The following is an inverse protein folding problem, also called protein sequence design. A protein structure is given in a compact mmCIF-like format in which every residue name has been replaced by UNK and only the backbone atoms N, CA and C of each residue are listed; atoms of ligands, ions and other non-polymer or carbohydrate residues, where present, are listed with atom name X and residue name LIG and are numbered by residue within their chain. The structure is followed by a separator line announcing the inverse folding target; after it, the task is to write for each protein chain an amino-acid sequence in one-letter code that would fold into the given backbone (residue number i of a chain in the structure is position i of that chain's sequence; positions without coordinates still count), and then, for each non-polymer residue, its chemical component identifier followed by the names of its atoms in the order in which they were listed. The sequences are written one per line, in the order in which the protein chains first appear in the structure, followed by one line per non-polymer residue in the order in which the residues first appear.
data_IF_874600753128
#
_entry.id   IF_874600753128
#
_cell.length_a   1.000
_cell.length_b   1.000
_cell.length_c   1.000
_cell.angle_alpha   90.00
_cell.angle_beta   90.00
_cell.angle_gamma   90.00
#
_symmetry.space_group_name_H-M   'P 1'
#
loop_
_entity.id
_entity.type
_entity.pdbx_description
1 polymer ?
#
# COMPACT_ATOMS: atom_id res chain seq x y z
N UNK A 1 18.57 4.54 -4.15
CA UNK A 1 17.89 3.16 -3.85
C UNK A 1 16.19 4.19 -3.30
N UNK A 2 15.66 2.68 -3.56
CA UNK A 2 14.26 2.75 -3.12
C UNK A 2 13.55 1.50 -2.28
N UNK A 3 12.80 2.00 -1.22
CA UNK A 3 12.02 1.02 -0.61
C UNK A 3 10.54 0.88 -0.77
N UNK A 4 9.93 0.03 -1.08
CA UNK A 4 8.63 -0.32 -1.43
C UNK A 4 7.47 -1.36 -0.24
N UNK A 5 7.18 -0.40 0.60
CA UNK A 5 6.75 -1.26 1.70
C UNK A 5 5.52 -1.51 1.58
N UNK A 6 4.82 -2.95 1.76
CA UNK A 6 3.68 -3.30 1.20
C UNK A 6 3.99 -2.85 -0.53
N UNK A 7 4.68 -3.97 -1.14
CA UNK A 7 5.06 -3.72 -2.89
C UNK A 7 4.11 -4.84 -3.43
N UNK A 8 2.73 -5.36 -2.67
CA UNK A 8 1.76 -5.94 -3.64
C UNK A 8 2.16 -7.04 -4.51
N UNK A 9 1.59 -7.15 -5.66
CA UNK A 9 1.93 -7.34 -7.09
C UNK A 9 3.96 -7.22 -8.17
N UNK A 10 4.30 -5.73 -6.82
CA UNK A 10 5.43 -5.21 -7.37
C UNK A 10 5.07 -4.45 -9.31
N UNK A 11 4.10 -3.87 -8.99
CA UNK A 11 3.23 -2.64 -10.19
C UNK A 11 4.39 -1.50 -9.77
N UNK A 12 4.26 -0.74 -8.78
CA UNK A 12 4.94 0.39 -8.70
C UNK A 12 6.03 -0.27 -8.33
N UNK A 13 6.91 -1.09 -8.11
CA UNK A 13 8.66 -1.04 -7.86
C UNK A 13 9.14 -0.87 -9.26
N UNK A 14 8.47 -2.22 -10.09
CA UNK A 14 8.69 -1.87 -11.60
C UNK A 14 8.29 -0.46 -12.30
N UNK A 15 7.41 -0.03 -12.07
CA UNK A 15 7.13 1.72 -12.40
C UNK A 15 7.95 2.53 -12.62
N UNK A 16 8.52 2.37 -11.06
CA UNK A 16 9.79 3.28 -10.98
C UNK A 16 10.98 2.79 -11.12
N UNK A 17 11.37 1.66 -10.78
CA UNK A 17 12.60 1.98 -11.53
C UNK A 17 12.08 2.26 -13.70
N UNK A 18 11.41 1.34 -14.30
CA UNK A 18 11.52 2.29 -15.49
C UNK A 18 11.34 3.19 -15.72
N UNK A 19 10.70 4.28 -15.28
CA UNK A 19 10.49 5.83 -15.04
C UNK A 19 12.04 6.27 -14.42
N UNK A 20 12.59 6.30 -13.97
CA UNK A 20 13.52 6.67 -12.71
C UNK A 20 14.86 5.83 -12.59
N UNK A 21 14.90 5.03 -13.25
CA UNK A 21 16.45 3.99 -13.23
C UNK A 21 16.60 3.74 -11.27
N UNK A 22 15.16 3.59 -10.84
CA UNK A 22 15.45 3.26 -9.10
C UNK A 22 16.04 2.01 -8.99
N UNK A 23 16.68 1.92 -8.24
CA UNK A 23 17.58 0.50 -7.29
C UNK A 23 15.98 0.51 -6.38
N UNK A 24 15.42 -0.57 -6.68
CA UNK A 24 13.74 -0.75 -5.83
C UNK A 24 13.78 -1.91 -4.94
N UNK A 25 13.41 -2.15 -3.83
CA UNK A 25 13.55 -3.30 -2.67
C UNK A 25 12.18 -3.58 -2.50
N UNK A 26 11.17 -4.06 -2.91
CA UNK A 26 9.86 -4.14 -2.52
C UNK A 26 9.39 -4.73 -1.85
N UNK A 27 9.09 -4.93 -0.64
CA UNK A 27 8.48 -5.80 0.71
C UNK A 27 7.05 -6.11 1.17
N UNK A 28 6.64 -7.19 0.95
CA UNK A 28 5.59 -8.02 1.57
C UNK A 28 5.75 -9.20 2.35
N UNK A 29 4.63 -9.45 2.88
CA UNK A 29 4.27 -10.80 3.51
C UNK A 29 3.71 -12.02 2.83
N UNK A 30 3.20 -11.50 1.32
CA UNK A 30 2.48 -12.51 0.45
C UNK A 30 3.39 -13.30 0.63
N UNK A 31 3.57 -14.92 0.10
CA UNK A 31 4.58 -15.41 -0.56
C UNK A 31 3.69 -15.44 -2.31
N UNK A 32 2.70 -15.28 -2.40
CA UNK A 32 2.30 -15.55 -4.15
C UNK A 32 2.52 -13.93 -4.68
N UNK A 33 2.41 -13.05 -3.93
CA UNK A 33 2.85 -11.84 -4.30
C UNK A 33 4.22 -11.72 -4.69
N UNK A 34 5.37 -12.30 -4.01
CA UNK A 34 6.47 -11.99 -3.86
C UNK A 34 6.44 -12.97 -4.86
N UNK A 35 6.39 -14.11 -5.12
CA UNK A 35 6.69 -15.01 -6.14
C UNK A 35 6.54 -14.24 -7.48
N UNK A 36 5.29 -14.01 -7.98
CA UNK A 36 4.87 -13.17 -9.11
C UNK A 36 5.70 -12.23 -9.25
N UNK A 37 5.67 -11.23 -8.53
CA UNK A 37 6.62 -10.02 -8.56
C UNK A 37 8.04 -9.89 -9.03
N UNK A 38 8.30 -11.35 -8.27
CA UNK A 38 9.99 -11.91 -8.64
C UNK A 38 10.22 -12.37 -10.25
N UNK A 39 8.74 -13.30 -10.56
CA UNK A 39 9.41 -13.29 -11.89
C UNK A 39 8.84 -12.62 -12.80
N UNK A 40 8.12 -11.42 -12.80
CA UNK A 40 7.59 -10.10 -13.55
C UNK A 40 9.13 -9.68 -13.67
N UNK A 41 9.93 -9.56 -12.61
CA UNK A 41 11.35 -8.71 -12.84
C UNK A 41 12.36 -9.63 -13.64
N UNK A 42 12.25 -10.45 -13.62
CA UNK A 42 13.34 -11.78 -14.19
C UNK A 42 12.96 -11.52 -15.58
N UNK A 43 11.61 -12.00 -16.35
CA UNK A 43 10.73 -11.93 -17.51
C UNK A 43 11.33 -10.30 -18.11
N UNK A 44 11.24 -9.21 -17.55
CA UNK A 44 11.57 -8.05 -17.68
C UNK A 44 13.06 -7.70 -17.60
N UNK A 45 13.98 -8.57 -17.45
CA UNK A 45 15.66 -8.35 -17.91
C UNK A 45 15.88 -7.24 -16.95
N UNK A 46 15.29 -6.86 -15.52
CA UNK A 46 15.68 -6.22 -14.27
C UNK A 46 15.84 -6.94 -13.00
N UNK A 47 15.60 -7.87 -13.20
CA UNK A 47 16.45 -8.35 -11.41
C UNK A 47 17.09 -7.82 -10.56
N UNK A 48 18.36 -7.54 -11.72
CA UNK A 48 20.01 -6.68 -11.10
C UNK A 48 19.43 -5.75 -10.02
N UNK A 49 18.21 -5.03 -10.75
CA UNK A 49 17.54 -3.31 -10.05
C UNK A 49 16.53 -3.49 -9.17
N UNK A 50 15.71 -4.35 -9.58
CA UNK A 50 14.26 -4.42 -8.59
C UNK A 50 14.35 -5.84 -8.03
N UNK A 51 14.15 -5.72 -6.75
CA UNK A 51 13.99 -7.22 -6.20
C UNK A 51 12.43 -6.97 -5.12
N UNK A 52 11.98 -8.49 -4.92
CA UNK A 52 10.87 -8.60 -3.59
C UNK A 52 11.17 -9.47 -2.68
N UNK A 53 10.94 -9.42 -1.50
CA UNK A 53 11.37 -9.76 -0.75
C UNK A 53 10.39 -10.70 0.08
N UNK A 54 10.25 -11.60 1.02
CA UNK A 54 9.06 -11.82 1.90
C UNK A 54 9.57 -11.42 3.30
N UNK A 55 9.17 -10.03 3.40
CA UNK A 55 9.94 -9.10 4.33
C UNK A 55 8.88 -8.43 5.32
N UNK A 56 9.22 -8.84 6.96
CA UNK A 56 7.97 -7.50 7.42
C UNK A 56 9.30 -6.56 7.13
N UNK A 57 8.08 -5.32 7.57
CA UNK A 57 9.01 -3.49 7.28
C UNK A 57 10.05 -3.42 8.50
N UNK A 58 9.16 -4.26 9.91
CA UNK A 58 9.81 -4.05 11.03
C UNK A 58 11.05 -4.71 11.10
N UNK A 59 11.26 -5.83 9.99
CA UNK A 59 12.86 -6.18 10.51
C UNK A 59 13.82 -5.79 9.55
N UNK A 60 13.25 -4.89 8.58
CA UNK A 60 14.33 -4.24 7.18
C UNK A 60 15.40 -3.76 8.27
N UNK A 61 16.57 -3.39 7.81
CA UNK A 61 17.84 -2.78 8.56
C UNK A 61 18.35 -1.98 7.30
N UNK A 62 18.00 -1.39 5.98
CA UNK A 62 18.81 -0.80 4.96
C UNK A 62 18.89 0.48 5.25
N UNK A 63 19.41 1.44 4.35
CA UNK A 63 19.18 2.91 4.56
C UNK A 63 18.69 3.31 2.42
N UNK A 64 17.28 3.70 2.92
CA UNK A 64 16.88 4.18 1.45
C UNK A 64 16.97 6.07 1.11
N UNK A 65 17.15 6.43 0.02
CA UNK A 65 16.88 7.74 -0.07
C UNK A 65 15.67 8.11 -0.59
N UNK A 66 15.46 7.16 -0.68
CA UNK A 66 13.10 7.14 -1.41
C UNK A 66 12.58 6.15 -0.63
N UNK A 67 11.03 6.20 0.29
CA UNK A 67 10.62 5.38 0.94
C UNK A 67 9.16 5.40 0.33
N UNK A 68 8.25 4.41 -0.22
CA UNK A 68 6.89 4.72 -0.59
C UNK A 68 5.80 3.34 0.23
N UNK A 69 5.22 3.83 0.65
CA UNK A 69 4.17 2.98 0.75
C UNK A 69 2.88 3.30 0.65
N UNK A 70 2.20 2.10 -0.28
CA UNK A 70 0.20 2.79 -0.90
C UNK A 70 -0.45 1.60 -0.65
N UNK A 71 -1.18 1.75 0.15
CA UNK A 71 -2.35 0.95 0.76
C UNK A 71 -2.03 -0.09 1.56
N UNK A 72 -1.02 -0.06 2.04
CA UNK A 72 -0.33 -0.91 3.11
C UNK A 72 -1.00 -0.44 4.88
N UNK A 73 -1.04 0.95 4.94
CA UNK A 73 -0.92 1.74 6.57
C UNK A 73 -2.47 1.49 6.97
N UNK A 74 -3.08 0.62 6.70
CA UNK A 74 -4.92 0.93 6.90
C UNK A 74 -4.69 -0.85 7.31
N UNK A 75 -3.72 -0.97 7.23
CA UNK A 75 -3.14 -2.30 8.04
C UNK A 75 -2.42 -3.02 9.26
N UNK A 76 -1.43 -1.29 9.27
CA UNK A 76 -0.73 -1.48 10.59
C UNK A 76 -1.44 -0.95 11.82
N UNK A 77 -2.40 -0.45 12.15
CA UNK A 77 -3.28 -0.40 13.27
C UNK A 77 -2.57 0.75 14.17
N UNK A 78 -3.60 1.88 14.73
CA UNK A 78 -3.45 2.93 14.89
C UNK A 78 -2.56 2.98 16.19
N UNK A 79 -2.40 1.74 17.07
CA UNK A 79 -1.85 1.52 18.54
C UNK A 79 0.24 1.65 18.01
N UNK A 80 0.13 1.26 16.59
CA UNK A 80 1.27 1.01 16.31
C UNK A 80 1.87 2.34 14.96
N UNK A 81 1.27 3.08 14.80
CA UNK A 81 1.59 4.08 14.02
C UNK A 81 2.66 5.07 14.07
N UNK A 82 2.97 5.47 15.91
CA UNK A 82 4.08 5.90 15.57
C UNK A 82 5.37 5.10 15.47
N UNK A 83 5.40 3.63 15.69
CA UNK A 83 6.38 3.07 15.47
C UNK A 83 6.46 2.55 13.75
N UNK A 84 5.47 2.14 13.39
CA UNK A 84 5.57 2.62 11.80
C UNK A 84 6.23 4.17 11.49
N UNK A 85 6.22 4.76 12.05
CA UNK A 85 6.83 6.21 11.49
C UNK A 85 8.26 6.14 11.90
N UNK A 86 8.61 5.71 13.10
CA UNK A 86 9.72 5.52 13.56
C UNK A 86 10.26 4.61 12.94
N UNK A 87 10.21 3.70 12.57
CA UNK A 87 10.53 2.79 12.13
C UNK A 87 11.15 2.86 10.35
N UNK A 88 10.14 3.96 9.64
CA UNK A 88 10.34 4.45 8.64
C UNK A 88 11.45 5.43 8.26
N UNK A 89 11.47 6.20 9.94
CA UNK A 89 12.38 7.10 9.55
C UNK A 89 14.12 6.58 9.96
N UNK A 90 13.71 5.32 10.33
CA UNK A 90 15.15 4.63 10.65
C UNK A 90 16.24 4.33 9.56
N UNK A 91 14.79 4.03 8.55
CA UNK A 91 15.01 3.71 7.06
C UNK A 91 15.73 4.59 5.80
N UNK A 92 15.36 5.81 6.26
CA UNK A 92 15.57 7.45 5.05
C UNK A 92 17.22 7.25 5.75
N UNK A 93 17.82 7.47 4.58
CA UNK A 93 18.92 8.57 4.35
C UNK A 93 18.38 9.78 5.24
N UNK A 94 19.46 10.49 5.65
CA UNK A 94 19.45 11.70 5.73
C UNK A 94 18.59 12.92 4.70
N UNK A 95 18.58 13.08 3.93
CA UNK A 95 18.53 13.78 2.60
C UNK A 95 16.93 13.11 2.46
N UNK A 96 16.50 11.91 3.39
CA UNK A 96 15.64 10.70 2.33
C UNK A 96 13.94 11.39 2.34
N UNK A 97 13.22 11.03 1.61
CA UNK A 97 12.06 11.61 1.24
C UNK A 97 10.89 10.17 1.21
N UNK A 98 9.70 10.27 2.26
CA UNK A 98 8.89 9.31 1.75
C UNK A 98 7.47 9.95 1.69
N UNK A 99 7.11 8.81 0.87
CA UNK A 99 5.34 9.19 0.20
C UNK A 99 4.68 8.04 1.13
N UNK A 100 3.31 8.35 1.55
CA UNK A 100 2.58 7.64 2.47
C UNK A 100 1.23 7.81 1.91
N UNK A 101 0.68 6.69 1.05
CA UNK A 101 -0.65 6.75 0.85
C UNK A 101 -1.55 5.67 1.33
N UNK A 102 -2.24 6.54 2.01
CA UNK A 102 -3.70 5.57 2.39
C UNK A 102 -4.67 6.01 2.66
N UNK A 103 -6.02 5.23 2.45
CA UNK A 103 -7.40 5.57 2.76
C UNK A 103 -7.72 6.31 3.52
N UNK A 104 -7.50 7.74 3.61
CA UNK A 104 -8.26 8.10 5.23
C UNK A 104 -9.67 8.70 5.24
N UNK A 105 -9.44 9.16 6.71
CA UNK A 105 -11.28 9.65 6.77
C UNK A 105 -10.82 11.31 7.63
N UNK A 106 -12.08 11.66 6.36
CA UNK A 106 -11.13 13.51 7.24
C UNK A 106 -12.18 13.80 8.63
N UNK A 107 -13.71 13.13 8.92
CA UNK A 107 -14.52 13.33 10.39
C UNK A 107 -13.90 12.88 11.89
N UNK A 108 -12.25 12.81 11.50
CA UNK A 108 -11.75 12.06 13.19
C UNK A 108 -11.82 10.79 12.94
N UNK A 109 -11.13 10.46 14.57
CA UNK A 109 -11.40 8.77 14.21
C UNK A 109 -12.68 8.13 14.58
N UNK A 110 -13.10 6.95 14.39
CA UNK A 110 -14.26 6.45 14.11
C UNK A 110 -13.95 4.76 13.98
N UNK A 111 -14.58 3.77 13.56
CA UNK A 111 -14.54 2.57 13.59
C UNK A 111 -14.80 2.47 11.74
N UNK A 112 -14.16 1.36 11.47
CA UNK A 112 -14.85 0.79 9.88
C UNK A 112 -15.89 0.23 10.09
N UNK A 113 -16.38 0.59 8.89
CA UNK A 113 -17.74 -0.40 8.50
C UNK A 113 -17.92 -1.44 8.79
N UNK A 114 -18.49 -2.45 9.96
CA UNK A 114 -18.45 -3.50 9.99
C UNK A 114 -18.65 -4.55 8.65
N UNK A 115 -18.99 -4.20 7.79
CA UNK A 115 -19.37 -4.67 6.31
C UNK A 115 -18.07 -5.24 5.53
N UNK A 116 -17.43 -3.71 5.37
CA UNK A 116 -16.22 -3.72 4.78
C UNK A 116 -14.87 -4.40 5.34
N UNK A 117 -14.93 -4.28 6.78
CA UNK A 117 -14.08 -5.00 7.23
C UNK A 117 -14.13 -6.73 7.05
N UNK A 118 -15.81 -7.39 7.12
CA UNK A 118 -15.73 -8.36 6.96
C UNK A 118 -15.74 -8.73 5.78
N UNK A 119 -15.86 -8.43 4.62
CA UNK A 119 -16.08 -8.76 3.63
C UNK A 119 -14.51 -8.20 2.25
N UNK A 120 -14.77 -6.97 2.40
CA UNK A 120 -13.57 -6.22 1.14
C UNK A 120 -12.51 -6.32 2.22
N UNK A 121 -12.38 -5.23 3.22
CA UNK A 121 -10.76 -5.83 4.01
C UNK A 121 -10.77 -5.57 5.02
N UNK A 122 -10.64 -7.18 5.42
CA UNK A 122 -10.15 -8.12 6.66
C UNK A 122 -9.34 -7.00 7.67
N UNK A 123 -9.68 -6.60 8.56
CA UNK A 123 -8.54 -6.01 9.86
C UNK A 123 -8.11 -4.83 9.29
N UNK A 124 -9.19 -4.47 8.74
CA UNK A 124 -8.52 -3.16 7.55
C UNK A 124 -8.70 -1.94 9.04
N UNK A 125 -8.19 -0.62 8.76
CA UNK A 125 -8.51 0.58 9.59
C UNK A 125 -8.57 1.74 8.71
N UNK A 126 -9.43 2.61 8.58
CA UNK A 126 -9.23 3.62 7.90
C UNK A 126 -8.96 4.82 8.87
N UNK A 127 -7.91 5.31 8.63
CA UNK A 127 -7.31 5.98 9.63
C UNK A 127 -7.60 7.99 9.74
N UNK A 128 -8.04 8.53 10.91
CA UNK A 128 -8.09 10.04 10.57
C UNK A 128 -6.77 10.70 10.40
N UNK A 129 -6.78 11.59 9.84
CA UNK A 129 -5.59 13.11 9.48
C UNK A 129 -5.18 12.57 10.71
N UNK A 130 -5.52 13.36 12.13
CA UNK A 130 -5.25 13.74 13.06
C UNK A 130 -4.58 12.51 14.06
N UNK A 131 -5.04 11.39 13.35
CA UNK A 131 -4.36 9.93 14.18
C UNK A 131 -2.74 9.63 13.31
N UNK A 132 -3.01 9.72 12.39
CA UNK A 132 -1.63 10.21 11.29
C UNK A 132 -0.57 11.33 12.18
N UNK A 133 -1.31 12.41 12.15
CA UNK A 133 -0.07 13.54 12.41
C UNK A 133 0.21 12.91 14.02
N UNK A 134 -0.73 13.05 14.95
CA UNK A 134 -0.14 12.80 16.09
C UNK A 134 0.60 11.36 16.31
N UNK A 135 0.31 10.46 15.06
CA UNK A 135 1.91 9.61 15.26
C UNK A 135 3.47 9.90 15.01
N UNK A 136 3.28 10.99 13.56
CA UNK A 136 4.38 11.67 13.24
C UNK A 136 5.15 12.54 14.01
N UNK A 137 4.54 13.26 14.52
CA UNK A 137 5.39 14.69 15.61
C UNK A 137 5.83 14.48 16.90
N UNK A 138 6.07 13.27 17.26
CA UNK A 138 7.13 12.29 18.31
C UNK A 138 8.39 11.80 17.83
N UNK A 139 8.63 10.90 16.45
CA UNK A 139 9.13 10.69 15.77
C UNK A 139 10.56 11.79 15.02
N UNK A 140 10.18 13.24 14.99
CA UNK A 140 10.89 13.99 14.36
C UNK A 140 11.16 14.11 13.02
N UNK A 141 10.04 13.21 12.40
CA UNK A 141 10.11 13.72 10.89
C UNK A 141 9.36 14.63 10.74
N UNK A 142 9.46 15.32 9.47
CA UNK A 142 8.87 16.54 8.94
C UNK A 142 7.74 16.33 7.75
N UNK A 143 6.24 16.93 7.94
CA UNK A 143 5.06 17.18 6.53
C UNK A 143 6.14 18.00 6.10
N UNK A 144 6.07 17.19 4.39
CA UNK A 144 6.71 18.72 3.48
C UNK A 144 5.15 18.88 2.96
N UNK A 145 4.36 17.35 2.73
CA UNK A 145 3.16 18.48 1.60
C UNK A 145 1.89 17.16 2.16
N UNK A 146 0.87 17.46 2.08
CA UNK A 146 -0.50 16.80 2.47
C UNK A 146 -1.51 17.14 1.02
N UNK A 147 -1.49 15.60 -0.06
CA UNK A 147 -2.89 15.52 -0.57
C UNK A 147 -3.42 15.20 -0.19
N UNK A 148 -4.90 15.80 -0.85
CA UNK A 148 -5.98 14.74 -0.66
C UNK A 148 -6.86 14.79 -1.77
N UNK A 149 -7.02 13.54 -2.09
CA UNK A 149 -7.29 13.35 -3.58
C UNK A 149 -8.77 12.78 -3.75
N UNK A 150 -9.38 12.91 -2.28
CA UNK A 150 -10.74 12.73 -2.44
C UNK A 150 -11.79 12.17 -3.59
N UNK A 151 -12.34 12.83 -4.69
CA UNK A 151 -12.93 12.10 -5.78
C UNK A 151 -12.45 11.29 -6.39
N UNK A 152 -11.07 10.85 -6.38
CA UNK A 152 -10.08 9.95 -7.42
C UNK A 152 -10.83 9.03 -7.28
N UNK A 153 -10.99 8.22 -5.82
CA UNK A 153 -11.04 6.77 -5.62
C UNK A 153 -12.95 6.20 -6.39
N UNK A 154 -14.10 7.82 -6.53
CA UNK A 154 -15.04 7.87 -7.01
C UNK A 154 -15.24 7.03 -8.60
N UNK A 155 -13.75 7.39 -8.99
CA UNK A 155 -13.19 7.12 -10.29
C UNK A 155 -13.13 5.48 -10.16
N UNK A 156 -11.97 5.40 -9.82
CA UNK A 156 -11.63 4.06 -9.18
C UNK A 156 -12.92 2.83 -9.11
N UNK A 157 -13.44 3.35 -8.50
CA UNK A 157 -15.56 2.77 -8.24
C UNK A 157 -16.29 2.48 -9.64
N UNK A 158 -15.80 3.58 -10.19
CA UNK A 158 -16.64 3.72 -11.88
C UNK A 158 -16.06 2.15 -12.16
N UNK A 159 -14.93 2.77 -12.45
CA UNK A 159 -14.22 1.45 -13.80
C UNK A 159 -14.32 -0.09 -12.91
N UNK A 160 -14.16 0.06 -11.65
CA UNK A 160 -14.30 -1.53 -10.50
C UNK A 160 -16.03 -1.93 -11.25
N UNK A 161 -16.52 -1.23 -10.92
CA UNK A 161 -17.85 -1.14 -11.60
C UNK A 161 -18.51 -1.80 -12.82
N UNK A 162 -17.71 -0.93 -13.67
CA UNK A 162 -18.27 -1.31 -15.10
C UNK A 162 -17.16 -2.53 -15.62
N UNK A 163 -16.00 -2.39 -15.04
CA UNK A 163 -15.41 -4.05 -15.21
C UNK A 163 -16.22 -5.46 -14.42
N UNK A 164 -16.46 -5.31 -13.58
CA UNK A 164 -17.29 -6.09 -12.86
C UNK A 164 -18.51 -6.59 -13.62
N UNK A 165 -19.54 -5.18 -13.63
CA UNK A 165 -20.68 -5.94 -14.80
C UNK A 165 -20.66 -6.67 -16.31
N UNK A 166 -19.50 -5.80 -16.96
CA UNK A 166 -18.97 -6.38 -17.87
C UNK A 166 -18.39 -7.92 -17.86
N UNK A 167 -18.39 -8.46 -17.07
CA UNK A 167 -17.86 -9.93 -16.39
C UNK A 167 -18.39 -10.58 -15.49
N UNK A 168 -19.74 -9.93 -15.25
CA UNK A 168 -20.30 -10.63 -14.21
C UNK A 168 -20.46 -12.12 -14.21
N UNK A 169 -20.85 -12.81 -15.32
CA UNK A 169 -21.10 -14.27 -15.53
C UNK A 169 -19.70 -14.89 -14.97
N UNK A 170 -18.80 -14.60 -15.67
CA UNK A 170 -16.96 -15.02 -15.16
C UNK A 170 -17.15 -15.05 -13.87
N UNK A 171 -17.30 -13.95 -13.14
CA UNK A 171 -16.87 -14.18 -11.77
C UNK A 171 -18.54 -14.94 -11.00
N UNK A 172 -19.13 -15.22 -11.63
CA UNK A 172 -20.45 -16.03 -11.06
C UNK A 172 -19.78 -17.03 -11.07
N UNK A 173 -19.36 -17.92 -12.45
CA UNK A 173 -18.80 -18.64 -12.34
C UNK A 173 -17.28 -19.33 -11.45
N UNK A 174 -17.02 -18.34 -11.09
CA UNK A 174 -16.05 -18.81 -10.42
C UNK A 174 -16.19 -18.27 -8.87
N UNK A 175 -17.06 -17.57 -8.78
CA UNK A 175 -17.74 -17.57 -7.30
C UNK A 175 -19.33 -17.87 -7.32
N UNK A 176 -20.34 -17.37 -7.04
CA UNK A 176 -21.72 -17.69 -7.11
C UNK A 176 -22.37 -16.53 -7.06
N UNK A 177 -23.64 -16.35 -7.07
CA UNK A 177 -24.64 -15.04 -7.27
C UNK A 177 -24.79 -14.40 -5.82
N UNK A 178 -24.90 -14.65 -4.63
CA UNK A 178 -24.36 -14.07 -3.63
C UNK A 178 -23.07 -13.48 -3.55
N UNK A 179 -22.40 -13.89 -3.84
CA UNK A 179 -20.76 -13.17 -4.28
C UNK A 179 -21.27 -11.82 -5.66
N UNK A 180 -21.72 -11.82 -6.34
CA UNK A 180 -21.99 -10.97 -7.25
C UNK A 180 -22.89 -9.81 -6.77
N UNK A 181 -24.14 -10.22 -5.71
CA UNK A 181 -24.92 -9.03 -5.55
C UNK A 181 -24.18 -8.32 -4.45
N UNK A 182 -23.47 -9.16 -3.59
CA UNK A 182 -22.52 -8.41 -2.14
C UNK A 182 -21.33 -7.05 -3.20
N UNK A 183 -20.75 -7.67 -4.64
CA UNK A 183 -19.84 -6.97 -5.16
C UNK A 183 -20.54 -5.46 -5.57
N UNK A 184 -21.70 -5.78 -6.08
CA UNK A 184 -22.62 -4.83 -6.98
C UNK A 184 -22.88 -3.63 -5.67
#
# INVERSE_FOLDING_TARGET
KMLDIGSGWGGLGIYLHQVAGAEVTGLTLSTEQQAFATERVKKLGIADHVRFDLCDYRLESGVYDRIVSVGMFEHVGVKYYTQFFKKLKSLLAEDGLAVLHTIARWDGPSVTNPWLRKYIFPGGYTPSLSEVFAAIEPTGLQVLDVEILRLHYAETLKHWSANFRANRDKVKAIYDERFCRMWE
#
